data_IF_825002434596
#
_entry.id   IF_825002434596
#
_cell.length_a   1.000
_cell.length_b   1.000
_cell.length_c   1.000
_cell.angle_alpha   90.00
_cell.angle_beta   90.00
_cell.angle_gamma   90.00
#
_symmetry.space_group_name_H-M   'P 1'
#
loop_
_entity.id
_entity.type
_entity.pdbx_description
1 polymer ?
#
# COMPACT_ATOMS: atom_id res chain seq x y z
N UNK A 1 -29.72 10.87 16.30
CA UNK A 1 -29.37 12.44 15.76
C UNK A 1 -28.42 11.96 14.35
N UNK A 2 -28.71 12.72 12.95
CA UNK A 2 -27.78 12.52 12.06
C UNK A 2 -26.34 13.19 11.94
N UNK A 3 -25.25 12.07 11.90
CA UNK A 3 -24.40 12.75 11.91
C UNK A 3 -24.06 13.47 10.63
N UNK A 4 -23.41 14.72 10.61
CA UNK A 4 -23.71 15.58 9.63
C UNK A 4 -22.55 14.52 8.19
N UNK A 5 -23.63 14.72 6.83
CA UNK A 5 -22.68 13.82 6.00
C UNK A 5 -21.72 14.75 5.54
N UNK A 6 -20.11 14.40 5.61
CA UNK A 6 -18.97 15.16 5.24
C UNK A 6 -19.54 15.29 3.63
N UNK A 7 -19.90 16.36 2.76
CA UNK A 7 -20.03 15.88 1.06
C UNK A 7 -18.44 16.40 0.59
N UNK A 8 -17.87 15.41 0.38
CA UNK A 8 -16.33 15.99 -0.41
C UNK A 8 -16.86 16.68 -1.84
N UNK A 9 -16.39 17.92 -2.39
CA UNK A 9 -16.70 18.25 -3.28
C UNK A 9 -15.91 17.78 -4.15
N UNK A 10 -15.75 16.72 -4.92
CA UNK A 10 -14.52 16.39 -5.92
C UNK A 10 -14.80 16.76 -7.18
N UNK A 11 -16.06 17.62 -7.56
CA UNK A 11 -15.96 17.96 -8.61
C UNK A 11 -14.91 18.31 -9.61
N UNK A 12 -14.38 18.04 -10.59
CA UNK A 12 -13.02 18.91 -10.96
C UNK A 12 -11.66 18.05 -10.89
N UNK A 13 -11.45 17.74 -9.10
CA UNK A 13 -10.54 17.20 -8.76
C UNK A 13 -10.18 15.95 -8.66
N UNK A 14 -9.00 15.68 -8.30
CA UNK A 14 -8.17 14.18 -8.58
C UNK A 14 -8.53 13.53 -7.27
N UNK A 15 -9.06 12.60 -7.22
CA UNK A 15 -8.65 10.97 -6.35
C UNK A 15 -7.34 10.27 -6.61
N UNK A 16 -6.35 10.26 -5.83
CA UNK A 16 -5.35 9.77 -6.07
C UNK A 16 -5.17 9.05 -4.75
N UNK A 17 -4.46 7.32 -5.14
CA UNK A 17 -3.96 6.36 -4.08
C UNK A 17 -2.71 6.22 -4.26
N UNK A 18 -2.08 5.85 -3.60
CA UNK A 18 -0.29 5.73 -3.48
C UNK A 18 -0.25 4.82 -2.69
N UNK A 19 0.14 3.74 -2.78
CA UNK A 19 0.69 2.21 -2.69
C UNK A 19 -0.62 1.47 -2.74
N UNK A 20 -1.42 1.61 -3.61
CA UNK A 20 -2.78 1.22 -4.18
C UNK A 20 -2.50 -0.55 -4.03
N UNK A 21 -1.84 -0.89 -4.32
CA UNK A 21 -1.95 -2.39 -4.21
C UNK A 21 -2.71 -3.18 -5.37
N UNK A 22 -3.67 -3.95 -4.56
CA UNK A 22 -4.33 -4.93 -5.96
C UNK A 22 -5.81 -4.19 -5.97
N UNK A 23 -5.80 -3.06 -5.73
CA UNK A 23 -7.18 -2.28 -5.26
C UNK A 23 -8.23 -2.20 -4.18
N UNK A 24 -7.85 -2.66 -3.14
CA UNK A 24 -8.85 -3.20 -2.31
C UNK A 24 -9.38 -1.41 -1.43
N UNK A 25 -8.52 -0.84 -1.23
CA UNK A 25 -8.38 0.57 -0.37
C UNK A 25 -9.38 1.31 -2.37
N UNK A 26 -8.87 1.27 -3.17
CA UNK A 26 -9.57 1.66 -4.09
C UNK A 26 -11.72 1.72 -4.35
N UNK A 27 -11.63 0.23 -4.45
CA UNK A 27 -12.67 -0.10 -4.21
C UNK A 27 -13.98 0.36 -3.46
N UNK A 28 -13.25 0.36 -2.06
CA UNK A 28 -13.30 1.57 -0.70
C UNK A 28 -14.00 2.47 -1.00
N UNK A 29 -12.84 3.54 -1.62
CA UNK A 29 -13.16 5.10 -1.75
C UNK A 29 -14.22 5.28 -3.14
N UNK A 30 -14.01 4.07 -3.82
CA UNK A 30 -15.19 4.30 -4.92
C UNK A 30 -16.58 4.23 -5.02
N UNK A 31 -16.82 2.85 -3.64
CA UNK A 31 -18.29 2.88 -3.25
C UNK A 31 -18.58 4.27 -2.81
N UNK A 32 -17.82 4.61 -1.67
CA UNK A 32 -17.91 5.89 -0.18
C UNK A 32 -18.21 6.71 -1.23
N UNK A 33 -17.38 7.45 -2.49
CA UNK A 33 -17.66 8.78 -2.87
C UNK A 33 -18.24 8.72 -4.25
N UNK A 34 -18.57 7.41 -4.90
CA UNK A 34 -19.74 7.18 -6.10
C UNK A 34 -19.34 7.49 -7.24
N UNK A 35 -17.72 7.28 -7.55
CA UNK A 35 -16.70 7.43 -8.84
C UNK A 35 -15.51 7.08 -8.94
N UNK A 36 -14.84 6.84 -9.74
CA UNK A 36 -13.47 6.27 -10.22
C UNK A 36 -12.73 6.59 -9.22
N UNK A 37 -11.41 6.12 -8.56
CA UNK A 37 -9.99 6.94 -8.73
C UNK A 37 -9.39 7.44 -9.46
N UNK A 38 -8.77 8.41 -9.70
CA UNK A 38 -8.59 8.88 -10.58
C UNK A 38 -6.85 8.06 -11.24
N UNK A 39 -6.12 8.54 -10.01
CA UNK A 39 -4.76 7.92 -9.83
C UNK A 39 -4.53 7.13 -9.39
N UNK A 40 -3.73 5.81 -9.47
CA UNK A 40 -3.20 4.65 -8.63
C UNK A 40 -1.87 4.44 -9.15
N UNK A 41 -1.05 4.27 -7.99
CA UNK A 41 -0.03 4.31 -7.85
C UNK A 41 1.16 3.00 -6.81
N UNK A 42 1.89 2.07 -7.51
CA UNK A 42 2.77 1.15 -6.69
C UNK A 42 3.75 0.45 -7.52
N UNK A 43 4.78 0.40 -6.81
CA UNK A 43 5.95 -0.06 -6.97
C UNK A 43 5.87 -1.68 -7.88
N UNK A 44 5.52 -2.41 -7.20
CA UNK A 44 4.78 -4.12 -7.62
C UNK A 44 4.13 -3.93 -8.56
N UNK A 45 4.63 -4.07 -10.14
CA UNK A 45 3.80 -4.98 -11.07
C UNK A 45 2.75 -5.46 -11.38
N UNK A 46 2.96 -7.17 -10.54
CA UNK A 46 2.09 -8.05 -10.25
C UNK A 46 0.68 -7.35 -9.39
N UNK A 47 0.66 -6.51 -8.07
CA UNK A 47 -0.18 -5.92 -7.86
C UNK A 47 -1.44 -5.09 -8.78
N UNK A 48 -0.25 -3.78 -9.81
CA UNK A 48 -0.62 -3.41 -10.93
C UNK A 48 -1.63 -3.70 -11.76
N UNK A 49 -1.20 -5.18 -12.08
CA UNK A 49 -1.72 -6.19 -13.20
C UNK A 49 -3.26 -5.94 -12.29
N UNK A 50 -3.04 -6.80 -11.49
CA UNK A 50 -4.59 -7.15 -10.52
C UNK A 50 -5.33 -5.99 -10.64
N UNK A 51 -4.91 -4.50 -10.06
CA UNK A 51 -5.25 -3.83 -9.95
C UNK A 51 -6.32 -2.85 -11.26
N UNK A 52 -5.43 -3.09 -12.53
CA UNK A 52 -5.85 -2.45 -13.59
C UNK A 52 -7.36 -3.77 -14.26
N UNK A 53 -7.13 -4.70 -13.80
CA UNK A 53 -7.88 -6.02 -13.58
C UNK A 53 -9.29 -5.31 -12.97
N UNK A 54 -9.17 -4.81 -12.02
CA UNK A 54 -10.05 -4.12 -10.72
C UNK A 54 -10.81 -3.16 -11.83
N UNK A 55 -10.06 -1.87 -11.68
CA UNK A 55 -10.06 -0.56 -11.77
C UNK A 55 -9.75 0.04 -13.10
N UNK A 56 -10.24 -0.44 -14.34
CA UNK A 56 -9.62 0.07 -16.02
C UNK A 56 -9.48 1.24 -15.94
N UNK A 57 -10.74 1.84 -15.50
CA UNK A 57 -10.52 3.39 -15.49
C UNK A 57 -9.47 4.28 -14.95
N UNK A 58 -9.16 3.67 -13.96
CA UNK A 58 -8.13 4.58 -13.23
C UNK A 58 -6.64 4.42 -14.04
N UNK A 59 -5.95 5.88 -13.87
CA UNK A 59 -3.92 5.96 -14.48
C UNK A 59 -3.40 5.19 -13.26
N UNK A 60 -2.44 4.27 -13.94
CA UNK A 60 -1.95 3.49 -13.53
C UNK A 60 -0.31 3.87 -13.54
N UNK A 61 -0.01 4.04 -12.29
CA UNK A 61 2.01 4.36 -11.91
C UNK A 61 2.94 3.17 -11.59
N UNK A 62 3.47 2.21 -12.17
CA UNK A 62 4.34 1.64 -12.01
C UNK A 62 5.36 1.97 -11.71
N UNK A 63 5.21 2.88 -10.20
CA UNK A 63 6.61 3.38 -9.81
C UNK A 63 7.27 3.34 -8.57
N UNK A 64 8.29 3.53 -8.04
CA UNK A 64 8.52 3.98 -6.58
C UNK A 64 7.98 5.30 -6.36
N UNK A 65 6.90 5.75 -4.95
CA UNK A 65 7.03 6.96 -4.96
C UNK A 65 7.76 7.72 -4.44
N UNK A 66 9.20 8.04 -4.60
CA UNK A 66 10.35 8.44 -4.11
C UNK A 66 10.59 9.07 -5.19
N UNK A 67 10.36 8.46 -6.85
CA UNK A 67 10.93 8.85 -8.04
C UNK A 67 9.63 9.57 -9.07
N UNK A 68 7.70 9.24 -8.36
CA UNK A 68 6.83 9.62 -9.15
C UNK A 68 7.12 11.52 -9.06
N UNK A 69 6.52 12.08 -10.07
CA UNK A 69 6.49 13.42 -10.34
C UNK A 69 5.10 14.20 -10.06
N UNK A 70 4.80 14.32 -8.90
CA UNK A 70 3.59 14.91 -8.80
C UNK A 70 2.67 15.94 -9.57
N UNK A 71 3.59 16.68 -10.44
CA UNK A 71 3.12 17.94 -11.67
C UNK A 71 2.78 16.98 -12.74
N UNK A 72 3.58 15.70 -12.86
CA UNK A 72 3.53 15.07 -14.37
C UNK A 72 2.21 14.47 -14.53
N UNK A 73 1.75 13.32 -12.96
CA UNK A 73 1.03 13.00 -12.29
C UNK A 73 -0.57 13.73 -12.67
N UNK A 74 -0.47 14.47 -12.10
CA UNK A 74 -1.73 15.72 -11.80
C UNK A 74 -1.59 16.37 -12.47
N UNK A 75 -0.88 16.63 -13.59
CA UNK A 75 -0.49 17.90 -14.39
C UNK A 75 -1.64 19.47 -13.41
N UNK A 76 -2.16 20.26 -13.88
CA UNK A 76 -2.97 21.52 -13.40
C UNK A 76 -3.76 21.07 -12.59
N UNK A 77 -4.48 19.68 -12.37
CA UNK A 77 -5.57 19.52 -11.57
C UNK A 77 -5.28 19.75 -10.24
N UNK A 78 -6.44 19.96 -9.59
CA UNK A 78 -6.24 20.14 -7.82
C UNK A 78 -6.26 18.77 -7.62
N UNK A 79 -5.91 17.97 -6.48
CA UNK A 79 -6.09 16.89 -6.09
C UNK A 79 -7.53 17.50 -4.90
N UNK A 80 -8.35 16.52 -4.77
CA UNK A 80 -9.44 16.79 -3.65
C UNK A 80 -9.53 15.63 -3.05
N UNK A 81 -8.96 14.50 -3.37
CA UNK A 81 -8.70 13.04 -2.12
C UNK A 81 -7.40 12.82 -2.15
N UNK A 82 -6.64 12.30 -1.60
CA UNK A 82 -5.41 11.54 -1.34
C UNK A 82 -5.03 10.91 -0.38
N UNK A 83 -5.16 9.24 -0.75
CA UNK A 83 -5.02 7.98 0.15
C UNK A 83 -3.31 7.63 -0.16
N UNK A 84 -2.59 7.23 1.13
CA UNK A 84 -1.64 6.93 1.16
C UNK A 84 -1.78 5.91 2.46
N UNK A 85 -1.30 4.26 1.76
CA UNK A 85 -1.59 2.79 2.51
C UNK A 85 -0.39 2.25 2.68
N UNK A 86 0.84 2.71 3.18
CA UNK A 86 2.04 1.75 2.54
C UNK A 86 2.19 1.08 3.74
N UNK A 87 2.40 -0.67 3.67
CA UNK A 87 2.44 -1.60 4.13
C UNK A 87 3.27 -1.67 5.46
N UNK A 88 2.58 -1.87 6.76
CA UNK A 88 3.09 -1.79 7.75
C UNK A 88 3.18 -3.39 8.72
N UNK A 89 3.84 -3.48 9.15
CA UNK A 89 4.25 -5.01 10.43
C UNK A 89 4.14 -4.00 12.17
N UNK A 90 3.83 -4.90 12.66
CA UNK A 90 3.38 -4.57 14.74
C UNK A 90 4.62 -4.55 14.96
N UNK A 91 4.96 -3.95 15.64
CA UNK A 91 6.09 -3.64 16.46
C UNK A 91 6.54 -5.68 16.99
N UNK A 92 7.33 -5.37 17.33
CA UNK A 92 8.33 -7.07 17.19
C UNK A 92 7.92 -7.47 16.36
N UNK A 93 7.73 -7.41 15.22
CA UNK A 93 8.13 -7.91 14.18
C UNK A 93 9.60 -8.25 13.59
N UNK A 94 9.45 -9.80 13.41
CA UNK A 94 11.38 -9.87 13.17
C UNK A 94 11.92 -9.60 11.74
N UNK A 95 13.17 -8.87 11.43
CA UNK A 95 13.41 -8.61 10.15
C UNK A 95 14.75 -9.29 10.65
N UNK A 96 15.14 -10.05 9.20
CA UNK A 96 16.47 -10.57 9.19
C UNK A 96 17.22 -9.46 8.85
N UNK A 97 18.65 -9.22 9.67
CA UNK A 97 19.44 -7.89 9.47
C UNK A 97 20.84 -9.22 9.20
N UNK A 98 21.73 -8.69 8.94
CA UNK A 98 23.24 -9.02 8.94
C UNK A 98 23.88 -9.00 10.67
N UNK A 99 23.01 -8.21 11.63
CA UNK A 99 22.97 -9.13 12.73
C UNK A 99 22.22 -10.09 13.78
N UNK A 100 21.89 -10.42 12.70
CA UNK A 100 20.29 -11.15 13.12
C UNK A 100 18.98 -10.68 13.14
N UNK A 101 17.80 -11.58 13.36
CA UNK A 101 16.45 -11.44 13.60
C UNK A 101 16.74 -10.42 14.61
N UNK A 102 16.45 -8.96 14.26
CA UNK A 102 16.38 -7.72 14.93
C UNK A 102 14.36 -7.33 15.09
N UNK A 103 14.26 -6.82 16.25
CA UNK A 103 12.71 -6.30 15.90
C UNK A 103 12.52 -5.02 14.91
N UNK A 104 11.15 -4.88 14.37
CA UNK A 104 11.53 -3.80 12.80
C UNK A 104 11.33 -2.37 13.52
N UNK A 105 11.18 -2.18 14.72
CA UNK A 105 10.99 -0.81 15.50
C UNK A 105 12.66 -0.63 15.57
N UNK A 106 13.04 -1.81 15.28
CA UNK A 106 14.98 -1.14 16.17
C UNK A 106 15.74 -1.06 14.64
N UNK A 107 14.58 -1.09 13.36
CA UNK A 107 15.77 -1.13 12.26
C UNK A 107 15.62 0.40 11.83
N UNK A 108 17.10 0.59 11.58
CA UNK A 108 17.56 1.85 11.18
C UNK A 108 17.64 2.25 9.57
N UNK A 109 17.68 3.19 9.11
CA UNK A 109 18.44 3.75 8.17
C UNK A 109 19.76 3.60 7.36
N UNK A 110 20.12 2.65 6.55
CA UNK A 110 21.68 2.10 7.31
C UNK A 110 21.88 1.14 7.21
N UNK A 111 20.68 0.22 7.96
CA UNK A 111 20.89 -1.38 7.95
C UNK A 111 20.93 -2.52 7.07
N UNK A 112 20.80 -3.27 6.75
CA UNK A 112 21.46 -4.21 5.61
C UNK A 112 19.99 -5.37 5.88
N UNK A 113 19.00 -6.02 5.22
CA UNK A 113 18.00 -6.37 5.26
C UNK A 113 18.28 -7.50 4.75
N UNK A 114 17.50 -8.53 4.59
CA UNK A 114 17.44 -9.53 3.50
C UNK A 114 15.96 -9.25 2.88
N UNK A 115 15.77 -9.38 1.33
CA UNK A 115 14.58 -9.02 0.80
C UNK A 115 14.25 -10.66 0.37
N UNK A 116 12.78 -10.48 -0.42
CA UNK A 116 12.27 -11.99 -0.89
C UNK A 116 12.75 -12.34 -1.84
N UNK A 117 13.68 -11.44 -2.31
CA UNK A 117 14.77 -12.45 -3.60
C UNK A 117 15.88 -12.59 -2.83
N UNK A 118 16.12 -13.26 -1.51
CA UNK A 118 17.63 -13.48 -1.26
C UNK A 118 18.98 -12.71 -1.07
N UNK A 119 18.55 -11.50 -1.39
CA UNK A 119 19.37 -10.20 -1.70
C UNK A 119 19.62 -9.28 -0.24
N UNK A 120 20.97 -9.18 0.38
CA UNK A 120 20.91 -7.85 1.26
C UNK A 120 20.46 -6.40 0.52
N UNK A 121 19.70 -5.50 1.20
CA UNK A 121 19.58 -4.65 0.88
C UNK A 121 19.57 -3.37 1.75
N UNK A 122 20.38 -2.63 1.75
CA UNK A 122 19.99 -1.12 2.73
C UNK A 122 19.19 -0.47 2.84
N UNK A 123 18.64 -0.52 4.09
CA UNK A 123 17.37 0.46 4.53
C UNK A 123 17.43 1.65 4.25
N UNK A 124 16.97 2.39 3.39
CA UNK A 124 17.38 3.66 2.78
C UNK A 124 15.94 4.93 3.90
N UNK A 125 15.04 3.97 4.30
CA UNK A 125 14.15 5.10 5.04
C UNK A 125 13.26 4.24 5.82
N UNK A 126 12.65 4.45 6.82
CA UNK A 126 11.68 3.93 7.44
C UNK A 126 10.49 4.69 8.36
N UNK A 127 9.64 4.41 8.76
CA UNK A 127 8.02 4.67 8.92
C UNK A 127 7.68 4.36 10.00
N UNK A 128 6.77 4.95 10.96
CA UNK A 128 6.06 4.48 11.82
C UNK A 128 4.70 4.92 11.76
N UNK A 129 3.67 4.50 11.93
CA UNK A 129 2.16 4.81 12.27
C UNK A 129 1.33 4.18 12.83
N UNK A 130 0.19 4.41 13.57
CA UNK A 130 -0.60 3.71 13.94
C UNK A 130 -1.53 3.29 13.09
N UNK A 131 -2.17 2.13 13.18
CA UNK A 131 -3.28 1.83 11.85
C UNK A 131 -3.55 0.34 13.21
N UNK A 132 -4.88 0.41 12.49
CA UNK A 132 -5.65 -0.91 13.13
C UNK A 132 -4.77 -2.32 12.12
N UNK A 133 -4.52 -3.61 12.66
CA UNK A 133 -3.53 -4.90 12.30
C UNK A 133 -5.09 -5.58 12.29
N UNK A 134 -4.55 -6.94 11.64
CA UNK A 134 -5.17 -8.38 10.97
C UNK A 134 -4.12 -9.31 11.60
N UNK A 135 -4.73 -10.74 12.34
CA UNK A 135 -3.81 -11.52 12.06
C UNK A 135 -4.42 -12.35 11.32
N UNK A 136 -3.76 -13.02 10.34
CA UNK A 136 -3.85 -13.82 9.18
C UNK A 136 -3.60 -15.25 9.51
N UNK A 137 -3.92 -16.16 9.65
CA UNK A 137 -3.14 -17.47 9.68
C UNK A 137 -4.31 -18.59 8.71
N UNK A 138 -3.05 -19.25 8.12
CA UNK A 138 -3.05 -20.02 7.04
C UNK A 138 -2.61 -21.68 7.24
N UNK A 139 -3.04 -22.59 6.68
CA UNK A 139 -2.51 -23.92 6.72
C UNK A 139 -0.79 -24.28 6.63
N UNK A 140 -0.21 -24.87 7.69
CA UNK A 140 1.23 -24.60 7.68
C UNK A 140 1.96 -23.25 7.99
N UNK A 141 1.30 -22.24 8.03
CA UNK A 141 1.96 -21.15 8.54
C UNK A 141 1.37 -20.92 9.99
N UNK A 142 2.36 -20.30 10.89
CA UNK A 142 1.83 -19.62 12.65
C UNK A 142 0.93 -18.82 12.50
N UNK A 143 0.87 -17.91 11.69
CA UNK A 143 0.19 -16.85 11.34
C UNK A 143 1.68 -15.60 11.50
N UNK A 144 0.73 -14.55 11.00
CA UNK A 144 1.01 -13.08 10.40
C UNK A 144 0.52 -11.82 10.96
N UNK A 145 0.48 -10.66 11.54
CA UNK A 145 -0.01 -10.00 11.97
C UNK A 145 -0.16 -8.53 10.98
N UNK A 146 -0.59 -7.68 10.73
CA UNK A 146 -0.09 -6.90 9.30
C UNK A 146 -1.10 -5.78 9.46
N UNK A 147 -0.99 -5.00 8.64
CA UNK A 147 -1.91 -3.66 8.39
C UNK A 147 -3.15 -4.24 7.51
N UNK A 148 -4.55 -3.77 7.43
CA UNK A 148 -5.34 -4.53 6.58
C UNK A 148 -4.94 -4.12 5.28
N UNK A 149 -3.82 -3.50 4.75
CA UNK A 149 -3.72 -2.99 3.24
C UNK A 149 -2.43 -4.22 2.67
N UNK A 150 -1.73 -5.01 3.67
CA UNK A 150 -0.64 -5.33 3.45
C UNK A 150 -0.80 -6.68 2.27
N UNK A 151 -0.31 -6.49 1.05
CA UNK A 151 -0.06 -7.58 0.42
C UNK A 151 0.71 -8.81 0.86
N UNK A 152 -0.52 -9.96 0.39
CA UNK A 152 0.26 -11.32 0.18
C UNK A 152 0.41 -12.07 -1.35
N UNK A 153 1.88 -12.23 -1.08
CA UNK A 153 1.79 -13.46 -2.23
C UNK A 153 1.46 -15.09 -2.26
N UNK A 154 -0.01 -15.02 -2.68
CA UNK A 154 -0.77 -16.20 -2.04
C UNK A 154 -0.90 -17.05 -3.39
N UNK A 155 -0.57 -18.35 -3.47
CA UNK A 155 -0.89 -19.27 -4.61
C UNK A 155 -2.12 -19.84 -4.30
N UNK A 156 -2.83 -20.09 -5.45
CA UNK A 156 -4.16 -21.04 -5.56
C UNK A 156 -3.99 -22.58 -5.30
N UNK A 157 -4.53 -23.07 -4.39
CA UNK A 157 -4.33 -24.68 -4.34
C UNK A 157 -5.26 -24.62 -5.39
N UNK A 158 -4.25 -25.76 -6.59
CA UNK A 158 -5.27 -26.67 -7.54
C UNK A 158 -5.47 -27.49 -7.36
N UNK A 159 -6.90 -27.81 -7.16
CA UNK A 159 -8.08 -29.06 -6.23
C UNK A 159 -7.06 -29.74 -7.56
#
# INVERSE_FOLDING_TARGET
MQHPQFILNLASKLVVVLFAGAGGSCTGIEKAIGRHVDIAANHNDDAMSCHRANHPQTQHYIEDVRVLNPREMCGARPVGYFHVSPDCFPAGTLVLTRRGYTPIEEIKVGDEVITHLNRWRRVTSTMTAVKPVLSIRGHGHPGVVVSQEHPFLARRRRD
#
